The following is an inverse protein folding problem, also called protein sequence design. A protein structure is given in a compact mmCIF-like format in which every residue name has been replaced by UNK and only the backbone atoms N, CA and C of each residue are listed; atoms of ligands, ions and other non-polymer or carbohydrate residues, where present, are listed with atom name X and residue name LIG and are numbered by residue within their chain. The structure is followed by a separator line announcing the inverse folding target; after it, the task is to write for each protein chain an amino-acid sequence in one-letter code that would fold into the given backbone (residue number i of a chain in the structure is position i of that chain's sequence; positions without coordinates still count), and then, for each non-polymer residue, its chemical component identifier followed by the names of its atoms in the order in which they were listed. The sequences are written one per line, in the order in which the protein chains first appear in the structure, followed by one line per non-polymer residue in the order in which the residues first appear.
data_IF_865368973689
#
_entry.id   IF_865368973689
#
_cell.length_a   1.000
_cell.length_b   1.000
_cell.length_c   1.000
_cell.angle_alpha   90.00
_cell.angle_beta   90.00
_cell.angle_gamma   90.00
#
_symmetry.space_group_name_H-M   'P 1'
#
loop_
_entity.id
_entity.type
_entity.pdbx_description
1 polymer ?
#
# COMPACT_ATOMS: atom_id res chain seq x y z
N UNK A 1 35.44 45.28 -18.12
CA UNK A 1 35.14 43.97 -17.83
C UNK A 1 33.62 44.17 -17.03
N UNK A 2 32.67 44.12 -18.09
CA UNK A 2 31.06 44.05 -17.80
C UNK A 2 30.53 43.46 -16.69
N UNK A 3 29.70 43.85 -15.59
CA UNK A 3 29.29 43.26 -14.42
C UNK A 3 28.15 42.11 -15.25
N UNK A 4 27.47 42.62 -16.53
CA UNK A 4 26.18 41.98 -17.00
C UNK A 4 27.09 40.50 -17.81
N UNK A 5 28.63 39.95 -17.98
CA UNK A 5 28.63 39.04 -18.15
C UNK A 5 28.46 37.80 -17.21
N UNK A 6 28.75 38.26 -15.88
CA UNK A 6 28.90 37.54 -15.06
C UNK A 6 27.31 37.01 -14.12
N UNK A 7 26.22 37.67 -14.82
CA UNK A 7 25.09 36.94 -14.18
C UNK A 7 24.43 36.26 -15.11
N UNK A 8 24.69 36.40 -16.63
CA UNK A 8 24.46 35.44 -17.67
C UNK A 8 25.27 33.89 -18.03
N UNK A 9 26.48 34.02 -17.78
CA UNK A 9 27.81 32.48 -17.41
C UNK A 9 27.64 32.17 -15.82
N UNK A 10 27.02 32.93 -15.13
CA UNK A 10 27.15 32.42 -13.28
C UNK A 10 25.53 31.46 -13.96
N UNK A 11 24.51 32.21 -14.27
CA UNK A 11 23.07 31.15 -14.77
C UNK A 11 23.78 30.26 -15.42
N UNK A 12 24.33 30.10 -16.68
CA UNK A 12 24.70 29.06 -17.29
C UNK A 12 25.04 27.72 -17.00
N UNK A 13 26.24 28.12 -15.59
CA UNK A 13 26.93 27.78 -14.80
C UNK A 13 26.07 26.83 -14.19
N UNK A 14 25.05 27.21 -13.56
CA UNK A 14 24.29 26.81 -12.05
C UNK A 14 22.74 25.98 -12.82
N UNK A 15 22.06 26.01 -13.90
CA UNK A 15 21.83 25.12 -14.75
C UNK A 15 22.56 24.34 -15.06
N UNK A 16 23.78 23.96 -15.28
CA UNK A 16 24.39 22.69 -15.97
C UNK A 16 24.89 22.20 -14.87
N UNK A 17 25.01 22.92 -13.61
CA UNK A 17 25.38 21.97 -12.12
C UNK A 17 24.10 21.63 -11.74
N UNK A 18 22.67 21.89 -11.84
CA UNK A 18 21.60 21.34 -11.43
C UNK A 18 20.92 20.50 -12.48
N UNK A 19 21.72 21.14 -13.86
CA UNK A 19 20.89 19.48 -14.59
C UNK A 19 22.39 17.83 -14.51
N UNK A 20 23.66 18.53 -13.92
CA UNK A 20 24.52 17.15 -13.59
C UNK A 20 24.45 16.61 -12.06
N UNK A 21 23.76 17.46 -11.34
CA UNK A 21 22.93 16.73 -9.78
C UNK A 21 22.14 16.14 -9.77
N UNK A 22 20.44 16.41 -10.92
CA UNK A 22 19.26 15.54 -11.17
C UNK A 22 19.81 14.57 -11.90
N UNK A 23 21.17 14.47 -13.33
CA UNK A 23 21.12 13.27 -13.55
C UNK A 23 21.84 12.55 -12.86
N UNK A 24 22.60 12.56 -11.47
CA UNK A 24 23.60 12.39 -10.96
C UNK A 24 22.06 11.47 -9.66
N UNK A 25 21.27 12.15 -9.52
CA UNK A 25 20.22 11.83 -8.50
C UNK A 25 19.30 10.92 -9.07
N UNK A 26 18.99 10.85 -10.10
CA UNK A 26 18.01 9.82 -11.35
C UNK A 26 18.79 8.37 -11.28
N UNK A 27 19.98 8.60 -11.83
CA UNK A 27 21.07 7.40 -11.67
C UNK A 27 21.24 6.83 -10.74
N UNK A 28 21.61 7.65 -9.29
CA UNK A 28 21.48 7.25 -7.54
C UNK A 28 20.07 6.30 -7.81
N UNK A 29 19.06 7.02 -7.89
CA UNK A 29 17.35 6.46 -7.91
C UNK A 29 17.15 5.50 -8.35
N UNK A 30 17.30 5.09 -9.50
CA UNK A 30 17.43 3.89 -10.24
C UNK A 30 18.13 2.88 -9.88
N UNK A 31 19.74 2.97 -9.07
CA UNK A 31 20.63 1.80 -8.73
C UNK A 31 19.64 1.29 -7.44
N UNK A 32 18.88 2.32 -6.52
CA UNK A 32 18.29 2.07 -5.55
C UNK A 32 17.33 1.29 -5.53
N UNK A 33 16.28 1.83 -6.46
CA UNK A 33 15.04 1.16 -6.63
C UNK A 33 15.27 -0.33 -7.49
N UNK A 34 16.11 -0.38 -7.88
CA UNK A 34 16.33 -2.02 -9.06
C UNK A 34 17.09 -2.58 -8.17
N UNK A 35 17.80 -2.00 -7.11
CA UNK A 35 18.19 -3.17 -5.25
C UNK A 35 16.85 -3.23 -4.65
N UNK A 36 16.07 -2.62 -4.44
CA UNK A 36 14.70 -2.87 -3.79
C UNK A 36 14.16 -4.00 -4.39
N UNK A 37 13.63 -3.87 -5.65
CA UNK A 37 13.04 -4.21 -6.37
C UNK A 37 13.73 -5.96 -6.38
N UNK A 38 15.30 -6.15 -6.59
CA UNK A 38 15.92 -7.45 -6.22
C UNK A 38 15.60 -7.86 -4.91
N UNK A 39 15.87 -7.18 -3.74
CA UNK A 39 15.39 -7.50 -2.59
C UNK A 39 14.17 -8.30 -1.95
N UNK A 40 13.05 -7.74 -2.92
CA UNK A 40 11.43 -8.31 -2.82
C UNK A 40 11.73 -9.55 -3.76
N UNK A 41 12.14 -10.01 -4.72
CA UNK A 41 12.48 -10.66 -5.18
C UNK A 41 13.66 -11.76 -4.54
N UNK A 42 14.23 -11.49 -4.04
CA UNK A 42 15.07 -12.39 -3.38
C UNK A 42 14.53 -12.82 -1.95
N UNK A 43 13.63 -11.67 -1.22
CA UNK A 43 12.74 -12.00 0.04
C UNK A 43 11.68 -13.14 -0.44
N UNK A 44 11.23 -12.84 -1.66
CA UNK A 44 9.86 -14.13 -2.20
C UNK A 44 11.04 -15.42 -2.65
N UNK A 45 11.81 -15.51 -3.07
CA UNK A 45 12.63 -17.14 -3.05
C UNK A 45 13.09 -17.45 -1.89
N UNK A 46 13.35 -16.75 -1.01
CA UNK A 46 13.56 -17.15 0.26
C UNK A 46 12.70 -17.55 1.40
N UNK A 47 11.80 -17.48 0.99
CA UNK A 47 10.43 -17.84 1.68
C UNK A 47 9.58 -18.98 0.67
N UNK A 48 10.10 -18.96 -0.64
CA UNK A 48 9.54 -20.10 -0.92
C UNK A 48 10.98 -21.38 -1.19
N UNK A 49 12.27 -21.37 -0.63
CA UNK A 49 13.26 -21.72 -0.70
C UNK A 49 12.81 -22.23 1.10
N UNK A 50 12.45 -21.71 1.95
CA UNK A 50 12.25 -22.38 3.27
C UNK A 50 11.00 -23.23 3.32
N UNK A 51 9.64 -22.84 2.63
CA UNK A 51 8.61 -23.97 2.45
C UNK A 51 9.17 -25.35 1.95
N UNK A 52 9.64 -25.14 0.48
CA UNK A 52 10.24 -26.66 -0.30
C UNK A 52 11.75 -26.99 0.11
N UNK A 53 12.27 -26.56 1.34
CA UNK A 53 13.41 -27.15 1.69
C UNK A 53 13.66 -28.52 2.12
N UNK A 54 12.45 -28.71 2.60
CA UNK A 54 12.73 -30.43 2.54
C UNK A 54 12.92 -31.35 1.68
N UNK A 55 12.34 -30.88 0.35
CA UNK A 55 11.87 -31.40 -1.09
C UNK A 55 13.36 -31.07 -1.81
N UNK A 56 14.03 -30.41 -1.17
CA UNK A 56 15.41 -30.22 -1.56
C UNK A 56 16.18 -30.93 -1.12
N UNK A 57 16.04 -31.58 0.47
CA UNK A 57 16.99 -32.16 1.54
C UNK A 57 17.05 -33.81 1.25
N UNK A 58 15.92 -33.50 0.90
CA UNK A 58 15.64 -35.29 1.39
C UNK A 58 16.43 -36.19 -0.31
N UNK A 59 16.86 -35.20 -0.88
CA UNK A 59 17.66 -36.25 -1.96
C UNK A 59 19.26 -36.36 -1.31
N UNK A 60 20.02 -35.61 -0.34
CA UNK A 60 20.60 -35.31 0.36
C UNK A 60 21.28 -36.29 2.33
N UNK A 61 19.80 -36.11 2.54
CA UNK A 61 20.03 -36.27 4.31
C UNK A 61 18.66 -36.63 4.78
N UNK A 62 18.59 -38.03 5.38
CA UNK A 62 17.49 -38.52 5.73
C UNK A 62 16.56 -37.93 6.57
N UNK A 63 17.34 -37.13 7.64
CA UNK A 63 16.78 -36.51 8.58
C UNK A 63 17.06 -35.09 8.99
N UNK A 64 16.36 -34.10 8.27
CA UNK A 64 17.13 -32.68 8.72
C UNK A 64 16.01 -32.31 9.83
N UNK A 65 17.38 -31.65 10.48
CA UNK A 65 17.02 -30.82 11.62
C UNK A 65 16.27 -29.35 11.37
N UNK A 66 15.38 -29.14 12.52
CA UNK A 66 14.63 -27.97 12.68
C UNK A 66 15.47 -26.04 11.95
N UNK A 67 16.89 -26.32 12.18
CA UNK A 67 17.48 -25.72 11.62
C UNK A 67 17.65 -25.09 9.89
N UNK A 68 17.88 -26.45 9.08
CA UNK A 68 18.23 -27.18 7.70
C UNK A 68 17.42 -25.79 6.82
N UNK A 69 16.20 -25.63 7.27
CA UNK A 69 15.35 -24.61 6.14
C UNK A 69 15.40 -23.11 6.05
N UNK A 70 16.19 -22.80 7.44
CA UNK A 70 16.70 -21.52 7.89
C UNK A 70 17.89 -21.14 7.03
N UNK A 71 18.75 -21.86 7.05
CA UNK A 71 20.11 -21.91 6.29
C UNK A 71 19.96 -21.88 4.61
N UNK A 72 18.91 -23.04 3.97
CA UNK A 72 18.53 -23.02 3.21
C UNK A 72 17.83 -21.60 2.50
N UNK A 73 16.51 -21.05 3.25
CA UNK A 73 16.35 -20.20 2.31
C UNK A 73 17.59 -19.01 2.80
N UNK A 74 17.93 -18.80 3.60
CA UNK A 74 19.48 -17.78 3.47
C UNK A 74 20.30 -17.59 2.42
N UNK A 75 20.87 -18.98 2.16
CA UNK A 75 21.75 -19.27 0.64
C UNK A 75 20.92 -18.70 -0.24
N UNK A 76 19.57 -19.65 -0.55
CA UNK A 76 18.65 -19.24 -1.89
C UNK A 76 18.46 -18.03 -2.01
N UNK A 77 17.98 -17.07 -1.01
CA UNK A 77 17.49 -15.66 -0.88
C UNK A 77 19.17 -14.70 -0.92
N UNK A 78 20.37 -15.25 -0.97
CA UNK A 78 21.39 -14.74 -1.19
C UNK A 78 22.11 -15.02 -2.48
N UNK A 79 22.37 -16.12 -3.10
CA UNK A 79 22.20 -16.28 -4.58
C UNK A 79 21.54 -15.57 -5.44
N UNK A 80 20.28 -15.80 -5.45
CA UNK A 80 18.95 -14.58 -6.39
C UNK A 80 19.51 -12.89 -5.89
N UNK A 81 19.69 -12.91 -5.00
CA UNK A 81 20.27 -11.37 -4.59
C UNK A 81 21.43 -11.03 -5.43
N UNK A 82 22.12 -12.26 -5.21
CA UNK A 82 23.66 -11.72 -6.01
C UNK A 82 23.95 -11.63 -7.61
N UNK A 83 22.71 -13.18 -7.79
CA UNK A 83 22.33 -13.33 -9.46
C UNK A 83 21.83 -12.16 -10.01
N UNK A 84 20.43 -11.57 -9.69
CA UNK A 84 20.04 -10.80 -9.98
C UNK A 84 20.02 -9.40 -10.03
N UNK A 85 21.37 -9.02 -8.93
CA UNK A 85 22.22 -7.47 -8.93
C UNK A 85 23.31 -7.87 -10.03
N UNK A 86 23.86 -9.00 -10.28
CA UNK A 86 24.87 -9.23 -11.39
C UNK A 86 24.28 -8.94 -12.81
N UNK A 87 22.97 -9.82 -13.06
CA UNK A 87 22.16 -9.37 -14.28
C UNK A 87 21.59 -8.51 -14.17
N UNK A 88 21.59 -7.04 -13.35
CA UNK A 88 20.93 -6.05 -13.19
C UNK A 88 22.26 -5.18 -13.84
N UNK A 89 23.33 -5.12 -13.21
CA UNK A 89 24.27 -4.46 -13.59
C UNK A 89 24.84 -5.32 -14.93
N UNK A 90 24.53 -6.09 -15.71
CA UNK A 90 24.93 -6.63 -17.12
C UNK A 90 23.95 -5.74 -17.55
N UNK A 91 22.29 -6.33 -17.59
CA UNK A 91 21.55 -5.03 -18.61
C UNK A 91 21.31 -3.54 -18.45
N UNK A 92 22.20 -2.83 -17.16
CA UNK A 92 22.36 -1.35 -17.26
C UNK A 92 23.83 -0.69 -17.89
N UNK A 93 24.51 -2.10 -17.77
CA UNK A 93 26.38 -1.34 -18.68
C UNK A 93 26.50 -3.01 -19.48
N UNK A 94 25.83 -3.14 -20.29
CA UNK A 94 25.95 -4.68 -21.23
C UNK A 94 27.16 -4.12 -22.55
N UNK A 95 27.69 -3.04 -23.03
CA UNK A 95 28.34 -2.38 -23.89
C UNK A 95 29.09 -1.24 -23.39
N UNK A 96 29.79 -1.53 -22.29
CA UNK A 96 30.76 -0.24 -21.49
C UNK A 96 32.02 -0.96 -22.26
N UNK A 97 32.43 -1.85 -23.27
CA UNK A 97 33.66 -2.24 -23.23
C UNK A 97 34.34 -1.83 -25.08
N UNK A 98 32.76 -1.39 -25.77
CA UNK A 98 33.86 -0.56 -27.23
C UNK A 98 33.68 0.76 -26.83
N UNK A 99 34.82 0.98 -27.57
CA UNK A 99 35.32 2.23 -27.27
C UNK A 99 34.74 3.64 -27.95
N UNK A 100 33.70 3.19 -29.28
CA UNK A 100 32.89 3.95 -30.02
C UNK A 100 31.79 3.94 -29.89
N UNK A 101 31.26 3.75 -28.78
CA UNK A 101 29.38 3.81 -28.69
C UNK A 101 29.39 5.09 -27.90
N UNK A 102 30.49 5.90 -27.30
CA UNK A 102 30.09 6.90 -26.04
C UNK A 102 30.10 8.35 -26.71
N UNK A 103 29.58 8.54 -27.54
CA UNK A 103 28.50 9.39 -28.08
C UNK A 103 27.41 9.51 -28.63
N UNK A 104 26.45 10.01 -28.07
CA UNK A 104 24.92 10.33 -28.71
C UNK A 104 24.10 9.10 -28.80
N UNK A 105 23.56 8.32 -27.66
CA UNK A 105 22.38 7.54 -28.19
C UNK A 105 21.61 6.74 -27.20
N UNK A 106 22.28 6.49 -26.21
CA UNK A 106 21.63 5.37 -25.07
C UNK A 106 21.16 5.69 -24.04
N UNK A 107 21.16 7.29 -23.44
CA UNK A 107 20.93 8.14 -22.27
C UNK A 107 19.58 8.26 -22.19
N UNK A 108 18.76 8.61 -23.14
CA UNK A 108 17.79 9.20 -23.40
C UNK A 108 16.72 7.67 -23.26
N UNK A 109 16.81 6.76 -23.97
CA UNK A 109 15.90 5.55 -23.54
C UNK A 109 16.22 5.24 -22.06
N UNK A 110 17.26 5.30 -21.44
CA UNK A 110 17.73 4.48 -20.07
C UNK A 110 17.18 5.50 -19.07
N UNK A 111 17.06 7.16 -19.31
CA UNK A 111 16.57 8.25 -18.78
C UNK A 111 15.01 7.95 -18.87
N UNK A 112 14.50 7.05 -19.84
CA UNK A 112 13.02 6.91 -20.05
C UNK A 112 12.09 6.01 -19.34
N UNK A 113 13.04 4.90 -19.22
CA UNK A 113 12.58 3.82 -18.50
C UNK A 113 12.97 3.71 -16.86
N UNK A 114 13.47 5.03 -16.68
CA UNK A 114 13.46 5.08 -15.77
C UNK A 114 12.25 6.02 -14.52
N UNK A 115 11.86 7.23 -15.86
CA UNK A 115 11.25 7.89 -15.57
C UNK A 115 9.70 6.99 -15.41
N UNK A 116 9.79 5.99 -15.86
CA UNK A 116 8.44 5.01 -16.10
C UNK A 116 8.67 4.02 -14.96
N UNK A 117 9.52 3.72 -14.50
CA UNK A 117 9.83 2.81 -13.85
C UNK A 117 9.54 3.38 -12.04
N UNK A 118 10.09 4.66 -11.87
CA UNK A 118 9.97 5.77 -11.33
C UNK A 118 8.46 6.30 -10.44
N UNK A 119 7.70 6.24 -11.47
CA UNK A 119 6.21 6.82 -11.72
C UNK A 119 5.51 5.49 -11.30
N UNK A 120 6.01 4.16 -11.56
CA UNK A 120 5.00 3.70 -11.05
C UNK A 120 5.62 2.73 -9.90
N UNK A 121 6.47 3.35 -9.45
CA UNK A 121 6.72 3.35 -8.22
C UNK A 121 5.60 4.01 -7.26
N UNK A 122 5.87 5.16 -7.64
CA UNK A 122 4.77 6.52 -6.57
C UNK A 122 3.70 6.39 -7.04
N UNK A 123 3.19 5.59 -8.23
CA UNK A 123 1.90 5.01 -8.33
C UNK A 123 1.49 4.06 -7.06
N UNK A 124 2.42 3.01 -6.98
CA UNK A 124 2.29 1.59 -6.02
C UNK A 124 2.09 2.41 -4.62
N UNK A 125 3.17 3.18 -4.16
CA UNK A 125 3.19 4.11 -2.80
C UNK A 125 2.18 4.57 -2.30
N UNK A 126 1.43 5.22 -3.36
CA UNK A 126 0.01 6.15 -3.38
C UNK A 126 -0.99 4.80 -3.24
N UNK A 127 -0.72 3.82 -3.73
CA UNK A 127 -2.25 2.89 -3.50
C UNK A 127 -1.65 1.88 -2.00
N UNK A 128 0.04 2.04 -1.62
CA UNK A 128 -0.28 1.35 -0.90
C UNK A 128 -0.40 1.99 0.68
N UNK A 129 0.08 3.18 0.97
CA UNK A 129 -0.39 4.53 1.72
C UNK A 129 -1.85 4.45 1.66
N UNK A 130 -2.80 4.73 0.49
CA UNK A 130 -4.49 4.54 0.82
C UNK A 130 -4.93 3.10 1.17
N UNK A 131 -4.24 1.93 0.60
CA UNK A 131 -4.62 0.42 1.51
C UNK A 131 -4.24 0.60 2.54
N UNK A 132 -3.21 0.81 3.10
CA UNK A 132 -2.87 0.48 5.04
C UNK A 132 -3.81 1.77 5.31
N UNK A 133 -4.15 2.97 5.02
CA UNK A 133 -4.96 4.14 5.67
C UNK A 133 -5.85 3.60 5.99
N UNK A 134 -6.85 2.98 4.81
CA UNK A 134 -8.34 2.53 5.34
C UNK A 134 -8.27 1.34 5.97
N UNK A 135 -6.91 0.53 6.00
CA UNK A 135 -7.25 -0.77 7.31
C UNK A 135 -6.95 0.24 8.48
N UNK A 136 -6.42 1.46 8.64
CA UNK A 136 -6.08 2.09 10.06
C UNK A 136 -7.80 2.86 10.20
N UNK A 137 -8.20 3.53 9.43
CA UNK A 137 -9.40 3.83 9.70
C UNK A 137 -10.44 2.67 10.27
N UNK A 138 -10.68 1.80 9.62
CA UNK A 138 -11.61 0.90 10.22
C UNK A 138 -11.15 0.38 11.85
N UNK A 139 -9.89 0.67 11.90
CA UNK A 139 -9.09 0.27 13.25
C UNK A 139 -9.41 1.09 14.25
N UNK A 140 -9.67 2.47 13.81
CA UNK A 140 -9.80 3.45 14.74
C UNK A 140 -11.29 3.75 14.85
N UNK A 141 -12.03 3.05 13.81
CA UNK A 141 -13.62 2.99 14.18
C UNK A 141 -13.77 2.09 14.81
N UNK A 142 -13.21 0.52 15.03
CA UNK A 142 -13.06 -0.28 16.31
C UNK A 142 -13.11 0.25 17.50
N UNK A 143 -11.74 0.69 17.30
CA UNK A 143 -11.36 1.50 19.11
C UNK A 143 -12.41 2.64 19.51
N UNK A 144 -12.83 3.26 18.33
CA UNK A 144 -13.83 4.25 18.98
C UNK A 144 -14.94 3.50 19.56
N UNK A 145 -15.32 2.57 19.11
CA UNK A 145 -16.28 1.85 19.75
C UNK A 145 -16.14 1.22 21.03
N UNK A 146 -15.16 0.62 21.20
CA UNK A 146 -14.56 0.00 22.27
C UNK A 146 -14.57 1.14 23.63
N UNK A 147 -14.32 2.34 23.05
CA UNK A 147 -13.66 3.95 24.35
C UNK A 147 -15.08 3.42 24.80
N UNK A 148 -16.51 3.97 23.77
CA UNK A 148 -17.81 3.83 24.49
C UNK A 148 -18.23 3.13 25.34
N UNK A 149 -17.15 1.71 25.82
CA UNK A 149 -17.52 1.15 26.61
C UNK A 149 -16.89 1.05 28.22
N UNK A 150 -15.85 1.91 27.96
CA UNK A 150 -14.93 1.83 28.45
C UNK A 150 -14.52 3.38 29.21
N UNK A 151 -16.09 4.16 29.70
CA UNK A 151 -16.39 5.31 30.03
C UNK A 151 -15.25 5.96 31.08
N UNK A 152 -14.17 6.04 30.78
CA UNK A 152 -13.58 6.70 31.78
C UNK A 152 -11.43 7.19 31.86
N UNK A 153 -11.11 6.67 29.99
CA UNK A 153 -9.47 6.87 29.61
C UNK A 153 -9.56 7.96 28.82
N UNK A 154 -8.99 9.05 29.13
CA UNK A 154 -9.31 10.36 28.51
C UNK A 154 -7.24 10.29 27.73
N UNK A 155 -6.92 8.61 27.08
CA UNK A 155 -5.78 9.06 26.93
C UNK A 155 -5.50 9.21 25.11
N UNK A 156 -4.85 10.12 25.23
CA UNK A 156 -4.82 10.01 23.45
C UNK A 156 -5.46 9.98 22.28
N UNK A 157 -6.33 10.58 21.98
CA UNK A 157 -6.85 11.47 20.52
C UNK A 157 -5.95 11.42 19.20
N UNK A 158 -4.95 10.17 19.50
CA UNK A 158 -3.85 10.45 18.33
C UNK A 158 -4.26 9.68 17.16
N UNK A 159 -4.92 10.29 16.12
CA UNK A 159 -5.16 10.02 15.07
C UNK A 159 -3.72 9.38 14.24
N UNK A 160 -4.21 7.59 13.68
CA UNK A 160 -2.77 7.13 13.27
C UNK A 160 -1.86 7.72 12.16
N UNK A 161 -0.95 7.89 12.42
CA UNK A 161 -0.23 8.82 11.08
C UNK A 161 -0.10 8.67 9.93
N UNK A 162 -0.79 7.03 9.39
CA UNK A 162 -1.13 6.22 8.12
C UNK A 162 -2.63 7.23 8.01
N UNK A 163 -3.64 7.61 8.88
CA UNK A 163 -4.79 7.96 8.76
C UNK A 163 -4.66 9.38 7.80
N UNK A 164 -3.64 10.00 9.10
CA UNK A 164 -3.03 11.89 8.32
C UNK A 164 -2.20 11.33 7.33
N UNK A 165 -1.76 10.90 7.12
CA UNK A 165 -1.19 10.74 5.75
C UNK A 165 -2.13 10.39 4.43
N UNK A 166 -2.85 8.85 4.70
CA UNK A 166 -4.21 9.23 3.57
C UNK A 166 -4.80 10.32 3.20
N UNK A 167 -5.25 11.05 4.27
CA UNK A 167 -5.85 12.00 4.42
C UNK A 167 -5.56 13.22 3.18
N UNK A 168 -3.93 13.61 4.01
CA UNK A 168 -3.24 14.51 3.25
C UNK A 168 -3.17 14.63 1.52
N UNK A 169 -2.94 12.87 1.76
CA UNK A 169 -2.62 12.44 -0.24
C UNK A 169 -3.95 12.99 -0.46
N UNK A 170 -5.26 12.28 -0.44
CA UNK A 170 -6.39 12.62 -1.16
C UNK A 170 -6.85 13.92 -0.77
N UNK A 171 -6.15 14.70 0.17
CA UNK A 171 -6.83 16.33 -0.31
C UNK A 171 -5.90 17.09 -1.19
N UNK A 172 -4.49 16.21 -1.99
CA UNK A 172 -4.04 16.53 -2.55
C UNK A 172 -4.52 16.62 -4.19
N UNK A 173 -4.33 17.67 -4.93
CA UNK A 173 -4.66 17.28 -6.72
C UNK A 173 -4.02 16.20 -7.33
N UNK A 174 -2.64 15.98 -6.62
CA UNK A 174 -2.16 14.40 -7.55
C UNK A 174 -2.60 13.44 -6.79
N UNK A 175 -3.47 13.55 -5.57
CA UNK A 175 -3.97 12.18 -5.09
C UNK A 175 -5.40 12.08 -5.88
N UNK A 176 -6.02 13.28 -6.02
CA UNK A 176 -7.71 13.24 -6.43
C UNK A 176 -7.25 12.95 -8.23
N UNK A 177 -6.41 12.82 -8.79
CA UNK A 177 -6.06 12.32 -9.85
C UNK A 177 -5.59 11.55 -9.83
N UNK A 178 -4.56 10.26 -9.31
CA UNK A 178 -4.57 9.17 -8.81
C UNK A 178 -5.57 8.27 -8.39
N UNK A 179 -6.54 8.87 -7.63
CA UNK A 179 -7.71 8.13 -7.49
C UNK A 179 -8.59 7.41 -8.72
N UNK A 180 -8.61 8.39 -9.63
CA UNK A 180 -9.53 8.25 -11.01
C UNK A 180 -8.33 7.11 -11.04
N UNK A 181 -7.33 6.77 -11.60
CA UNK A 181 -6.84 5.87 -12.26
C UNK A 181 -6.19 4.38 -11.19
N UNK A 182 -6.86 4.69 -10.16
CA UNK A 182 -6.21 3.64 -9.29
C UNK A 182 -7.72 2.13 -9.06
N UNK A 183 -6.96 1.20 -9.77
CA UNK A 183 -8.19 0.00 -9.84
C UNK A 183 -8.39 -0.49 -8.06
N UNK A 184 -7.72 -0.45 -7.00
CA UNK A 184 -8.01 -0.61 -5.80
C UNK A 184 -8.35 0.31 -5.09
N UNK A 185 -8.74 1.58 -5.59
CA UNK A 185 -9.77 2.72 -4.54
C UNK A 185 -10.73 1.84 -4.70
N UNK A 186 -11.62 1.16 -3.25
CA UNK A 186 -12.63 1.15 -2.99
C UNK A 186 -13.16 1.66 -2.10
N UNK A 187 -13.59 3.05 -2.04
CA UNK A 187 -14.76 3.79 -0.91
C UNK A 187 -15.70 3.23 0.16
N UNK A 188 -16.46 2.78 -1.29
CA UNK A 188 -17.81 1.97 -0.36
C UNK A 188 -17.68 0.58 0.35
N UNK A 189 -16.47 -0.43 -0.21
CA UNK A 189 -15.94 -1.22 0.63
C UNK A 189 -14.88 -1.15 1.70
N UNK A 190 -14.94 0.11 2.05
CA UNK A 190 -14.54 0.98 2.95
C UNK A 190 -15.47 1.23 4.30
N UNK A 191 -16.49 1.66 3.26
CA UNK A 191 -17.57 2.26 4.27
C UNK A 191 -18.32 1.60 4.85
N UNK A 192 -18.68 0.28 3.77
CA UNK A 192 -19.24 -0.59 4.19
C UNK A 192 -18.27 -1.65 5.58
N UNK A 193 -17.33 -1.83 5.49
CA UNK A 193 -16.49 -2.56 6.66
C UNK A 193 -16.67 -1.89 7.59
N UNK A 194 -16.87 -0.28 7.50
CA UNK A 194 -16.67 0.31 9.23
C UNK A 194 -17.61 0.33 9.46
N UNK A 195 -19.23 0.15 8.82
CA UNK A 195 -20.86 0.18 8.78
C UNK A 195 -20.78 -1.22 9.64
N UNK A 196 -20.51 -2.23 9.44
CA UNK A 196 -20.16 -4.02 10.26
C UNK A 196 -19.36 -3.63 11.17
N UNK A 197 -18.50 -3.51 11.35
CA UNK A 197 -17.95 -3.24 12.59
C UNK A 197 -18.73 -2.70 13.64
N UNK A 198 -18.65 -1.78 13.29
CA UNK A 198 -19.88 -0.33 14.30
C UNK A 198 -21.41 -1.46 14.30
N UNK A 199 -21.82 -1.98 13.70
CA UNK A 199 -23.06 -3.04 13.47
C UNK A 199 -22.62 -4.22 14.36
N UNK A 200 -21.53 -4.78 14.72
CA UNK A 200 -21.02 -5.75 15.54
C UNK A 200 -21.08 -5.32 17.01
N UNK A 201 -20.77 -3.91 17.34
CA UNK A 201 -20.77 -3.60 18.94
C UNK A 201 -22.24 -3.11 19.39
N UNK A 202 -22.50 -3.26 20.54
CA UNK A 202 -24.00 -3.56 21.19
C UNK A 202 -24.31 -2.13 21.75
N UNK A 203 -23.22 -1.08 21.73
CA UNK A 203 -23.85 0.44 21.84
C UNK A 203 -24.09 0.78 21.00
N UNK A 204 -23.21 1.08 19.89
CA UNK A 204 -22.90 1.77 18.80
C UNK A 204 -23.88 1.39 17.96
N UNK A 205 -24.41 0.20 17.73
CA UNK A 205 -25.66 -0.12 17.05
C UNK A 205 -26.82 0.00 17.73
N UNK A 206 -27.04 0.47 18.53
CA UNK A 206 -28.59 1.08 19.05
C UNK A 206 -28.64 2.71 18.97
N UNK A 207 -27.23 2.89 19.11
CA UNK A 207 -27.45 4.86 18.37
C UNK A 207 -27.27 4.61 16.61
N UNK A 208 -26.84 3.52 16.09
CA UNK A 208 -27.05 3.47 14.26
C UNK A 208 -28.42 3.00 13.94
N UNK A 209 -29.12 2.54 14.97
CA UNK A 209 -30.69 1.92 14.42
C UNK A 209 -32.00 2.78 14.65
N UNK A 210 -31.08 4.12 15.59
CA UNK A 210 -31.79 5.20 15.40
C UNK A 210 -31.49 6.36 14.18
N UNK A 211 -30.80 6.55 13.66
CA UNK A 211 -30.41 6.83 12.39
C UNK A 211 -31.28 6.79 11.24
N UNK A 212 -31.63 7.92 11.09
CA UNK A 212 -32.50 8.11 10.11
C UNK A 212 -31.84 7.83 8.83
N UNK A 213 -30.41 8.14 8.40
CA UNK A 213 -29.50 7.47 7.36
C UNK A 213 -29.56 6.74 7.05
N UNK A 214 -28.93 5.29 8.20
CA UNK A 214 -28.44 4.39 7.75
C UNK A 214 -29.44 3.04 8.47
N UNK A 215 -30.39 3.26 8.87
CA UNK A 215 -31.44 2.73 8.71
C UNK A 215 -32.17 2.17 7.66
N UNK A 216 -32.09 2.51 6.49
CA UNK A 216 -32.10 1.99 4.89
C UNK A 216 -30.98 1.00 4.66
N UNK A 217 -29.80 0.84 5.21
CA UNK A 217 -28.74 0.11 5.12
C UNK A 217 -29.12 -1.12 5.56
N UNK A 218 -29.27 -0.62 7.60
CA UNK A 218 -29.61 -1.70 8.03
C UNK A 218 -30.67 -2.75 7.88
N UNK A 219 -31.62 -2.65 7.13
CA UNK A 219 -33.33 -3.11 7.06
C UNK A 219 -32.68 -3.60 5.67
N UNK A 220 -31.71 -3.62 4.69
CA UNK A 220 -31.57 -4.40 3.67
C UNK A 220 -30.99 -5.70 3.76
N UNK A 221 -31.55 -6.61 2.85
CA UNK A 221 -31.20 -8.28 3.25
C UNK A 221 -30.19 -8.69 3.20
N UNK A 222 -29.36 -8.01 1.83
CA UNK A 222 -28.06 -8.50 1.66
C UNK A 222 -27.12 -7.76 3.28
N UNK A 223 -27.50 -7.03 3.58
CA UNK A 223 -26.68 -6.13 4.74
C UNK A 223 -26.70 -7.36 5.88
N UNK A 224 -28.10 -7.64 6.13
CA UNK A 224 -28.05 -8.34 7.60
C UNK A 224 -27.58 -10.04 6.87
N UNK A 225 -27.72 -10.11 5.88
CA UNK A 225 -27.22 -11.65 5.32
C UNK A 225 -25.57 -11.68 5.84
N UNK A 226 -24.63 -10.60 5.20
CA UNK A 226 -23.26 -10.52 4.99
C UNK A 226 -23.10 -10.23 6.83
N UNK A 227 -24.07 -9.29 7.53
CA UNK A 227 -23.57 -9.37 9.05
C UNK A 227 -23.71 -11.11 9.69
N UNK A 228 -24.68 -11.60 9.53
CA UNK A 228 -24.73 -12.64 10.61
C UNK A 228 -23.95 -13.81 9.90
N UNK A 229 -22.98 -13.58 8.68
CA UNK A 229 -21.87 -14.69 8.31
C UNK A 229 -20.90 -14.43 9.75
N UNK A 230 -20.75 -15.93 9.82
CA UNK A 230 -19.99 -16.06 11.06
C UNK A 230 -18.33 -15.90 11.22
N UNK A 231 -18.19 -15.90 9.89
CA UNK A 231 -16.47 -15.41 9.38
C UNK A 231 -16.20 -13.97 9.99
N UNK A 232 -17.33 -12.88 9.25
CA UNK A 232 -17.12 -11.62 9.30
C UNK A 232 -17.44 -10.84 10.52
N UNK A 233 -18.33 -12.10 11.15
CA UNK A 233 -18.93 -11.70 12.85
C UNK A 233 -17.40 -11.72 13.59
N UNK A 234 -16.71 -12.69 13.14
CA UNK A 234 -15.80 -12.95 13.90
C UNK A 234 -14.24 -12.06 13.37
N UNK A 235 -14.43 -11.76 11.89
CA UNK A 235 -13.39 -10.53 11.49
C UNK A 235 -13.45 -9.32 12.42
N UNK A 236 -14.83 -9.01 12.15
CA UNK A 236 -15.32 -7.07 13.26
C UNK A 236 -15.02 -7.45 14.60
N UNK A 237 -15.18 -8.16 14.96
CA UNK A 237 -14.91 -8.43 16.79
C UNK A 237 -13.71 -8.57 16.73
N UNK A 238 -12.97 -9.61 16.41
CA UNK A 238 -11.38 -10.07 16.50
C UNK A 238 -9.90 -8.89 16.23
N UNK A 239 -10.07 -7.14 15.76
CA UNK A 239 -9.58 -6.60 15.40
C UNK A 239 -9.01 -7.39 13.98
N UNK A 240 -9.38 -8.33 12.88
CA UNK A 240 -8.84 -8.71 11.92
C UNK A 240 -9.35 -7.89 10.85
N UNK A 241 -9.16 -6.59 10.81
CA UNK A 241 -9.26 -5.46 10.24
C UNK A 241 -8.42 -5.59 8.20
N UNK A 242 -7.78 -6.37 8.24
CA UNK A 242 -7.23 -6.98 7.08
C UNK A 242 -8.46 -7.96 6.40
N UNK A 243 -8.46 -8.82 6.92
CA UNK A 243 -8.97 -9.88 6.63
C UNK A 243 -10.35 -9.43 6.50
N UNK A 244 -11.00 -8.97 7.34
CA UNK A 244 -12.41 -7.92 6.87
C UNK A 244 -12.64 -7.43 5.70
N UNK A 245 -11.47 -6.56 5.31
CA UNK A 245 -11.21 -5.65 4.19
C UNK A 245 -11.23 -6.43 2.79
N UNK A 246 -10.42 -7.40 3.12
CA UNK A 246 -9.91 -8.66 1.90
C UNK A 246 -11.58 -9.30 1.47
N UNK A 247 -11.85 -9.84 2.18
CA UNK A 247 -12.99 -10.79 2.05
C UNK A 247 -13.97 -10.39 0.59
N UNK A 248 -13.83 -11.66 0.06
CA UNK A 248 -14.65 -11.80 -1.28
C UNK A 248 -16.19 -11.20 -0.90
N UNK A 249 -16.82 -11.79 0.07
CA UNK A 249 -18.59 -11.28 0.39
C UNK A 249 -18.56 -10.11 0.68
N UNK A 250 -17.56 -9.39 0.99
CA UNK A 250 -17.66 -7.75 1.07
C UNK A 250 -17.54 -7.18 -0.79
N UNK A 251 -16.75 -7.91 -0.86
CA UNK A 251 -16.95 -7.24 -2.47
C UNK A 251 -17.65 -7.59 -3.31
N UNK A 252 -18.19 -9.13 -2.96
CA UNK A 252 -19.56 -9.17 -3.85
C UNK A 252 -20.52 -8.79 -3.71
N UNK A 253 -21.28 -8.36 -2.33
CA UNK A 253 -22.41 -7.41 -1.95
C UNK A 253 -22.16 -5.74 -3.17
N UNK A 254 -20.78 -5.31 -3.25
CA UNK A 254 -20.64 -4.09 -3.42
C UNK A 254 -20.90 -4.26 -4.99
N UNK A 255 -21.11 -5.85 -5.46
CA UNK A 255 -21.57 -6.07 -6.83
C UNK A 255 -22.62 -5.41 -7.18
N UNK A 256 -23.58 -5.59 -6.37
CA UNK A 256 -24.84 -5.34 -6.24
C UNK A 256 -25.02 -3.84 -6.39
N UNK A 257 -25.98 -3.14 -7.51
CA UNK A 257 -26.43 -1.48 -7.53
C UNK A 257 -27.13 -1.43 -6.39
N UNK A 258 -27.77 -2.33 -5.52
CA UNK A 258 -29.34 -1.81 -4.95
C UNK A 258 -28.34 -1.05 -3.30
N UNK A 259 -27.44 -2.06 -3.14
CA UNK A 259 -26.83 -2.05 -1.72
C UNK A 259 -25.71 -0.46 -1.74
N UNK A 260 -24.84 -0.26 -2.91
CA UNK A 260 -23.83 0.52 -3.13
C UNK A 260 -24.59 2.11 -3.31
N UNK A 261 -25.96 2.03 -4.27
CA UNK A 261 -26.51 3.06 -4.25
C UNK A 261 -27.06 4.13 -2.50
N UNK A 262 -27.48 2.74 -1.93
CA UNK A 262 -27.86 3.41 -0.42
C UNK A 262 -26.22 3.53 -0.32
N UNK A 263 -24.71 3.42 -0.29
CA UNK A 263 -23.90 3.29 0.13
C UNK A 263 -23.41 4.82 -0.03
N UNK A 264 -23.65 5.47 -1.14
CA UNK A 264 -23.16 6.59 -1.56
C UNK A 264 -23.62 7.76 -1.12
N UNK A 265 -24.97 7.66 -0.73
CA UNK A 265 -25.93 8.73 0.27
C UNK A 265 -25.42 8.77 1.69
N UNK A 266 -24.33 8.17 1.93
CA UNK A 266 -23.80 7.74 3.45
C UNK A 266 -22.51 9.04 3.38
N UNK A 267 -22.60 9.97 4.07
CA UNK A 267 -21.44 10.79 4.44
C UNK A 267 -20.24 10.14 5.42
N UNK A 268 -19.40 10.20 4.78
CA UNK A 268 -18.21 9.19 5.66
C UNK A 268 -17.53 9.77 7.44
N UNK A 269 -17.94 11.17 7.32
CA UNK A 269 -17.88 12.34 8.38
C UNK A 269 -18.89 11.61 9.48
N UNK A 270 -20.19 11.41 8.49
CA UNK A 270 -21.00 11.26 9.42
C UNK A 270 -21.08 10.06 10.94
N UNK A 271 -20.48 8.86 9.97
CA UNK A 271 -20.24 7.45 11.06
C UNK A 271 -19.11 7.96 12.10
N UNK A 272 -18.28 8.82 11.83
CA UNK A 272 -16.97 8.79 12.79
C UNK A 272 -17.28 9.80 13.95
N UNK A 273 -18.88 10.57 13.84
CA UNK A 273 -19.41 11.28 14.84
C UNK A 273 -20.76 10.24 15.84
N UNK A 274 -21.08 9.39 15.21
CA UNK A 274 -21.34 8.14 15.89
C UNK A 274 -20.93 7.13 16.49
N UNK A 275 -19.82 6.92 15.86
CA UNK A 275 -18.36 6.32 16.47
C UNK A 275 -18.05 6.94 17.73
N UNK A 276 -17.85 7.98 17.56
CA UNK A 276 -17.73 8.84 18.87
C UNK A 276 -18.75 9.16 20.16
N UNK A 277 -17.87 9.25 21.40
CA UNK A 277 -18.77 9.20 22.33
C UNK A 277 -20.11 9.91 22.48
#
# INVERSE_FOLDING_TARGET
MQVQDLGTTGGIIAIIIIAFAVIGFVKGLIRTVLAMVCLGIAGYTAFWGHEHAHALTDLWMDRPGPWIPKIIACITGLAVFFICRYLLHFLVSPFNQSNTGKRIGFGLPAALLSLCSGLTLIWLAFTGIRYSGSIAEIRQTELQCLKNDDANDASADSTPWLVQAKHSLDASTIGQWHQQTDPFYAPDQLLLCQILVMYHHPETRKKLLTDATLNPVFNHTEFLELAYQENIKQYATSGKHRDLFAAQSVAEILTRPDLTDLLQHIDPSSLSTQAAP
#
